data_IF_650288137794
#
_entry.id   IF_650288137794
#
_cell.length_a   1.000
_cell.length_b   1.000
_cell.length_c   1.000
_cell.angle_alpha   90.00
_cell.angle_beta   90.00
_cell.angle_gamma   90.00
#
_symmetry.space_group_name_H-M   'P 1'
#
loop_
_entity.id
_entity.type
_entity.pdbx_description
1 polymer ?
#
# COMPACT_ATOMS: atom_id res chain seq x y z
N UNK A 1 -16.36 17.80 17.20
CA UNK A 1 -15.62 16.87 17.41
C UNK A 1 -14.64 16.26 16.41
N UNK A 2 -12.61 16.62 16.55
CA UNK A 2 -12.10 16.00 15.46
C UNK A 2 -12.46 14.43 15.60
N UNK A 3 -13.09 13.82 14.24
CA UNK A 3 -12.84 11.66 14.07
C UNK A 3 -11.58 11.76 14.45
N UNK A 4 -11.31 10.43 15.70
CA UNK A 4 -10.14 9.79 15.21
C UNK A 4 -10.23 9.04 14.52
N UNK A 5 -9.07 9.20 13.49
CA UNK A 5 -8.41 7.94 12.57
C UNK A 5 -7.44 6.81 13.44
N UNK A 6 -7.83 5.83 12.97
CA UNK A 6 -6.89 4.35 13.58
C UNK A 6 -5.25 4.81 12.69
N UNK A 7 -4.17 4.83 13.62
CA UNK A 7 -2.75 4.46 13.01
C UNK A 7 -2.34 3.36 12.67
N UNK A 8 -2.41 3.18 11.38
CA UNK A 8 -2.10 2.16 10.82
C UNK A 8 -0.98 2.04 9.62
N UNK A 9 0.00 1.08 9.21
CA UNK A 9 1.34 1.32 8.76
C UNK A 9 1.51 1.24 7.11
N UNK A 10 0.37 1.91 6.67
CA UNK A 10 -0.24 1.50 5.51
C UNK A 10 -1.03 3.07 5.18
N UNK A 11 -0.99 3.37 6.10
CA UNK A 11 -1.65 5.37 5.75
C UNK A 11 0.16 6.39 6.44
N UNK A 12 0.58 6.60 5.23
CA UNK A 12 1.11 7.94 5.30
C UNK A 12 0.80 9.28 5.71
N UNK A 13 0.98 10.05 6.90
CA UNK A 13 0.41 11.20 6.60
C UNK A 13 1.40 12.58 6.60
N UNK A 14 1.35 13.62 6.20
CA UNK A 14 2.03 14.13 5.09
C UNK A 14 1.09 15.23 4.48
N UNK A 15 1.58 16.36 3.92
CA UNK A 15 1.04 17.63 3.05
C UNK A 15 -0.44 16.86 2.20
N UNK A 16 -0.32 15.55 1.35
CA UNK A 16 -0.75 14.79 1.16
C UNK A 16 -1.27 13.15 1.46
N UNK A 17 -2.00 13.39 2.79
CA UNK A 17 -2.40 12.12 3.11
C UNK A 17 -2.93 11.09 2.16
N UNK A 18 -2.10 9.84 2.46
CA UNK A 18 -2.50 8.56 1.22
C UNK A 18 -2.32 7.22 1.71
N UNK A 19 -2.58 6.11 1.08
CA UNK A 19 -2.67 4.81 1.89
C UNK A 19 -1.17 4.38 0.21
N UNK A 20 -0.81 3.52 1.32
CA UNK A 20 0.93 3.33 -0.14
C UNK A 20 0.65 1.36 0.42
N UNK A 21 0.89 0.78 -0.73
CA UNK A 21 0.68 -1.02 -0.70
C UNK A 21 2.28 -0.84 -0.91
N UNK A 22 2.07 -2.48 -0.46
CA UNK A 22 3.91 -3.53 -0.40
C UNK A 22 3.32 -4.12 -2.02
N UNK A 23 3.59 -3.74 -3.19
CA UNK A 23 3.50 -4.17 -4.52
C UNK A 23 4.61 -5.00 -4.97
N UNK A 24 4.43 -6.27 -5.32
CA UNK A 24 5.30 -7.23 -5.11
C UNK A 24 5.84 -7.20 -6.87
N UNK A 25 7.08 -6.76 -6.88
CA UNK A 25 7.89 -6.53 -8.16
C UNK A 25 7.35 -7.69 -9.53
N UNK A 26 7.56 -9.20 -8.92
CA UNK A 26 7.47 -10.19 -9.69
C UNK A 26 6.48 -9.79 -10.44
N UNK A 27 5.02 -10.11 -10.13
CA UNK A 27 3.80 -9.68 -10.55
C UNK A 27 2.76 -8.50 -10.35
N UNK A 28 2.84 -7.62 -9.51
CA UNK A 28 2.28 -6.67 -9.64
C UNK A 28 1.27 -6.86 -8.36
N UNK A 29 0.82 -7.94 -7.40
CA UNK A 29 -0.04 -8.04 -6.67
C UNK A 29 0.26 -6.80 -5.56
N UNK A 30 -1.01 -6.48 -4.87
CA UNK A 30 -0.33 -5.22 -3.83
C UNK A 30 -1.74 -5.31 -2.64
N UNK A 31 -0.72 -5.22 -1.24
CA UNK A 31 -1.00 -5.54 -0.06
C UNK A 31 -0.83 -4.12 0.25
N UNK A 32 -1.46 -4.27 1.63
CA UNK A 32 -1.30 -3.08 2.71
C UNK A 32 -1.14 -3.14 3.44
N UNK A 33 -0.81 -4.81 4.23
CA UNK A 33 -0.08 -5.39 5.26
C UNK A 33 1.07 -5.43 5.07
N UNK A 34 2.53 -5.77 5.48
CA UNK A 34 3.26 -6.62 5.51
C UNK A 34 2.99 -7.82 5.09
N UNK A 35 4.21 -8.57 3.62
CA UNK A 35 4.11 -9.92 3.69
C UNK A 35 5.04 -10.61 3.71
N UNK A 36 5.66 -11.34 3.97
CA UNK A 36 7.11 -12.02 3.61
C UNK A 36 7.01 -12.51 2.30
N UNK A 37 6.14 -13.13 1.95
CA UNK A 37 5.91 -13.80 0.51
C UNK A 37 4.53 -13.15 -0.11
N UNK A 38 4.58 -13.10 -1.43
CA UNK A 38 3.39 -12.83 -2.25
C UNK A 38 2.53 -14.24 -2.47
N UNK A 39 1.15 -13.51 -1.88
CA UNK A 39 0.27 -14.97 -2.24
C UNK A 39 -0.24 -15.29 -3.57
N UNK A 40 0.06 -14.13 -4.37
CA UNK A 40 0.14 -14.82 -5.89
C UNK A 40 0.93 -15.77 -6.61
N UNK A 41 2.32 -15.46 -6.33
CA UNK A 41 3.37 -15.87 -7.28
C UNK A 41 4.69 -16.19 -6.29
N UNK A 42 4.47 -16.25 -4.67
CA UNK A 42 5.58 -16.60 -4.21
C UNK A 42 6.74 -15.80 -3.74
N UNK A 43 7.07 -14.92 -4.92
CA UNK A 43 7.76 -13.89 -4.57
C UNK A 43 8.15 -13.18 -3.32
N UNK A 44 9.30 -12.70 -3.26
CA UNK A 44 9.70 -12.11 -1.57
C UNK A 44 10.16 -10.50 -1.83
N UNK A 45 10.16 -10.58 -2.75
CA UNK A 45 10.60 -8.63 -3.16
C UNK A 45 9.33 -7.77 -3.63
N UNK A 46 9.40 -6.66 -3.03
CA UNK A 46 8.04 -5.80 -2.84
C UNK A 46 8.38 -4.52 -2.69
N UNK A 47 7.95 -3.32 -3.78
CA UNK A 47 8.00 -1.99 -3.20
C UNK A 47 6.93 -1.08 -2.89
N UNK A 48 7.26 -0.32 -2.37
CA UNK A 48 5.95 0.44 -1.93
C UNK A 48 5.28 1.55 -3.28
N UNK A 49 4.30 1.33 -3.04
CA UNK A 49 3.35 2.18 -4.35
C UNK A 49 2.06 2.79 -3.54
N UNK A 50 2.33 4.20 -3.67
CA UNK A 50 1.10 4.60 -3.92
C UNK A 50 -0.56 4.37 -4.02
N UNK A 51 -1.69 4.61 -3.54
CA UNK A 51 -3.09 4.15 -3.98
C UNK A 51 -3.22 5.03 -3.80
N UNK A 52 -3.68 5.87 -5.07
CA UNK A 52 -4.23 7.03 -5.33
C UNK A 52 -5.58 6.83 -6.02
N UNK A 53 -6.48 7.41 -6.48
CA UNK A 53 -7.60 7.02 -7.50
C UNK A 53 -7.34 7.12 -8.70
N UNK A 54 -7.89 6.05 -9.13
CA UNK A 54 -7.04 5.46 -10.80
C UNK A 54 -6.97 6.86 -11.53
N UNK A 55 -5.88 7.23 -12.40
CA UNK A 55 -5.78 8.30 -13.26
C UNK A 55 -6.56 7.39 -14.42
N UNK A 56 -7.80 7.54 -14.40
CA UNK A 56 -8.30 7.51 -15.68
C UNK A 56 -9.28 8.89 -15.59
N UNK A 57 -8.35 9.54 -16.90
CA UNK A 57 -9.23 10.49 -17.93
C UNK A 57 -7.69 10.65 -18.81
#
# INVERSE_FOLDING_TARGET
MPTQIPHVNYLELGDTPHLVANECTACGARFFDRRNACANCFGTDFRKAAVGPLAEY
#
